data_IF_533916340865
#
_entry.id   IF_533916340865
#
_cell.length_a   1.000
_cell.length_b   1.000
_cell.length_c   1.000
_cell.angle_alpha   90.00
_cell.angle_beta   90.00
_cell.angle_gamma   90.00
#
_symmetry.space_group_name_H-M   'P 1'
#
loop_
_entity.id
_entity.type
_entity.pdbx_description
1 polymer ?
#
# COMPACT_ATOMS: atom_id res chain seq x y z
N UNK A 1 14.86 -9.68 -33.17
CA UNK A 1 15.80 -11.01 -32.01
C UNK A 1 14.45 -11.50 -31.13
N UNK A 2 14.54 -12.75 -30.53
CA UNK A 2 13.75 -12.56 -29.04
C UNK A 2 14.56 -12.25 -27.37
N UNK A 3 16.19 -12.10 -28.01
CA UNK A 3 16.52 -11.42 -26.49
C UNK A 3 16.34 -10.23 -26.08
N UNK A 4 16.09 -9.66 -27.37
CA UNK A 4 15.49 -8.08 -27.51
C UNK A 4 14.09 -8.08 -26.73
N UNK A 5 13.15 -8.41 -26.79
CA UNK A 5 11.79 -8.52 -26.57
C UNK A 5 11.86 -9.45 -24.49
N UNK A 6 12.74 -10.10 -24.46
CA UNK A 6 12.70 -10.66 -23.46
C UNK A 6 13.48 -9.57 -22.62
N UNK A 7 14.78 -9.05 -22.72
CA UNK A 7 15.05 -8.33 -22.01
C UNK A 7 14.65 -6.73 -21.95
N UNK A 8 13.69 -6.46 -23.19
CA UNK A 8 12.63 -5.07 -22.38
C UNK A 8 11.51 -5.27 -21.61
N UNK A 9 10.86 -6.79 -22.02
CA UNK A 9 9.66 -7.10 -20.49
C UNK A 9 10.79 -6.85 -19.40
N UNK A 10 12.25 -7.41 -19.04
CA UNK A 10 12.99 -7.08 -18.16
C UNK A 10 12.52 -5.79 -17.41
N UNK A 11 13.18 -4.85 -18.33
CA UNK A 11 13.69 -3.35 -18.52
C UNK A 11 12.35 -2.79 -18.03
N UNK A 12 11.12 -3.02 -18.75
CA UNK A 12 9.82 -2.28 -17.42
C UNK A 12 9.43 -2.86 -16.36
N UNK A 13 9.68 -4.39 -16.23
CA UNK A 13 9.45 -4.59 -14.38
C UNK A 13 10.50 -3.90 -13.65
N UNK A 14 12.32 -3.83 -14.17
CA UNK A 14 12.72 -3.29 -13.15
C UNK A 14 12.40 -1.78 -12.97
N UNK A 15 11.98 -0.97 -14.15
CA UNK A 15 11.11 0.38 -14.07
C UNK A 15 10.51 0.39 -13.30
N UNK A 16 9.06 0.00 -13.23
CA UNK A 16 7.80 -0.23 -12.84
C UNK A 16 8.65 -0.50 -10.99
N UNK A 17 9.55 -1.57 -10.94
CA UNK A 17 10.41 -1.50 -9.42
C UNK A 17 10.67 -0.01 -9.05
N UNK A 18 11.66 0.49 -10.01
CA UNK A 18 11.98 1.70 -9.10
C UNK A 18 10.87 2.77 -9.04
N UNK A 19 10.11 2.79 -9.73
CA UNK A 19 8.54 3.75 -9.91
C UNK A 19 7.76 3.44 -8.01
N UNK A 20 7.49 2.09 -7.95
CA UNK A 20 7.24 1.82 -6.66
C UNK A 20 7.98 1.99 -5.76
N UNK A 21 8.81 2.00 -5.45
CA UNK A 21 9.85 2.19 -4.58
C UNK A 21 10.26 3.37 -4.21
N UNK A 22 10.29 4.26 -5.38
CA UNK A 22 10.48 5.99 -5.25
C UNK A 22 9.59 6.11 -4.79
N UNK A 23 8.32 5.45 -5.00
CA UNK A 23 6.92 5.98 -4.26
C UNK A 23 6.63 5.65 -3.01
N UNK A 24 7.07 4.80 -2.52
CA UNK A 24 7.44 4.08 -0.79
C UNK A 24 8.75 4.79 0.08
N UNK A 25 9.42 5.45 -0.27
CA UNK A 25 10.31 6.28 -0.32
C UNK A 25 9.88 7.82 -0.30
N UNK A 26 9.01 8.86 -0.77
CA UNK A 26 8.47 9.68 -0.68
C UNK A 26 7.46 9.70 -0.06
N UNK A 27 7.20 8.41 0.69
CA UNK A 27 5.88 8.20 1.90
C UNK A 27 6.29 8.06 3.01
N UNK A 28 7.36 7.59 3.23
CA UNK A 28 8.17 7.34 4.39
C UNK A 28 7.58 8.40 5.75
N UNK A 29 7.53 9.23 5.48
CA UNK A 29 7.15 10.55 6.82
C UNK A 29 5.45 10.89 6.66
N UNK A 30 4.49 9.63 5.58
CA UNK A 30 3.23 10.18 5.71
C UNK A 30 2.94 9.17 6.43
N UNK A 31 1.63 9.84 7.88
CA UNK A 31 0.95 9.31 8.81
C UNK A 31 0.08 7.88 8.38
N UNK A 32 0.60 6.44 8.50
CA UNK A 32 -0.29 5.40 8.52
C UNK A 32 0.09 4.92 7.09
N UNK A 33 0.73 5.84 6.25
CA UNK A 33 1.46 4.89 4.79
C UNK A 33 1.88 3.46 4.96
N UNK A 34 1.25 2.39 4.08
CA UNK A 34 1.95 1.16 4.25
C UNK A 34 2.61 0.91 2.57
N UNK A 35 3.28 0.44 2.43
CA UNK A 35 4.75 0.13 1.85
C UNK A 35 3.85 -0.96 0.79
N UNK A 36 4.35 -0.51 -0.77
CA UNK A 36 3.91 -1.37 -2.26
C UNK A 36 4.62 -1.71 -2.26
N UNK A 37 4.72 -3.18 -2.67
CA UNK A 37 5.48 -4.54 -3.61
C UNK A 37 4.82 -4.43 -4.90
N UNK A 38 5.48 -4.49 -5.80
CA UNK A 38 5.33 -4.93 -7.36
C UNK A 38 5.87 -6.09 -7.53
N UNK A 39 4.66 -6.89 -7.96
CA UNK A 39 5.05 -8.49 -8.09
C UNK A 39 5.18 -9.04 -10.16
N UNK A 40 5.67 -9.76 -9.59
CA UNK A 40 6.23 -10.10 -11.62
C UNK A 40 5.55 -11.54 -11.64
N UNK A 41 5.31 -11.74 -12.91
CA UNK A 41 4.96 -13.52 -12.90
C UNK A 41 6.07 -13.58 -14.51
N UNK A 42 6.45 -14.95 -14.95
CA UNK A 42 6.88 -15.46 -16.38
C UNK A 42 5.90 -15.34 -17.36
N UNK A 43 6.26 -14.96 -18.41
CA UNK A 43 5.44 -15.57 -19.57
C UNK A 43 5.69 -17.03 -19.65
N UNK A 44 4.35 -16.92 -20.96
CA UNK A 44 4.56 -18.70 -21.31
C UNK A 44 5.45 -19.35 -21.87
N UNK A 45 6.27 -20.03 -21.85
CA UNK A 45 7.23 -20.89 -22.37
C UNK A 45 6.66 -21.50 -23.92
N UNK A 46 7.38 -21.40 -24.42
CA UNK A 46 7.63 -21.78 -26.12
C UNK A 46 8.27 -22.98 -26.17
N UNK A 47 8.01 -24.13 -26.38
CA UNK A 47 8.20 -25.54 -26.81
C UNK A 47 8.42 -25.57 -27.79
N UNK A 48 9.97 -25.88 -28.26
CA UNK A 48 10.69 -26.20 -29.71
C UNK A 48 10.65 -27.57 -29.80
N UNK A 49 11.07 -28.79 -29.12
CA UNK A 49 10.77 -30.14 -28.65
C UNK A 49 10.12 -30.55 -27.73
N UNK A 50 9.29 -31.36 -27.72
CA UNK A 50 8.77 -32.30 -26.72
C UNK A 50 9.89 -32.93 -25.95
N UNK A 51 9.70 -33.28 -24.79
CA UNK A 51 10.57 -34.44 -24.03
C UNK A 51 10.13 -35.80 -24.89
N UNK A 52 10.43 -36.37 -24.76
CA UNK A 52 10.14 -37.77 -25.54
C UNK A 52 10.33 -37.46 -27.14
N UNK A 53 10.30 -37.16 -27.56
CA UNK A 53 10.02 -36.86 -29.31
C UNK A 53 11.44 -37.71 -29.82
N UNK A 54 11.12 -38.83 -31.02
CA UNK A 54 11.74 -39.45 -31.54
C UNK A 54 12.74 -38.90 -32.65
N UNK A 55 13.76 -38.74 -32.39
CA UNK A 55 14.97 -37.78 -33.06
C UNK A 55 15.26 -38.63 -34.82
N UNK A 56 14.73 -37.83 -35.88
CA UNK A 56 14.29 -38.19 -36.98
C UNK A 56 15.53 -39.11 -38.15
N UNK A 57 17.04 -38.45 -37.24
CA UNK A 57 17.71 -38.68 -37.88
C UNK A 57 18.29 -39.85 -37.06
N UNK A 58 18.12 -40.48 -36.09
CA UNK A 58 18.99 -41.26 -35.45
C UNK A 58 17.98 -42.41 -34.56
N UNK A 59 16.95 -42.34 -35.02
CA UNK A 59 15.79 -43.05 -33.80
C UNK A 59 15.82 -43.15 -32.40
N UNK A 60 16.91 -42.07 -31.85
CA UNK A 60 17.04 -42.02 -30.30
C UNK A 60 15.88 -40.95 -29.77
N UNK A 61 15.24 -41.37 -28.50
CA UNK A 61 14.34 -40.44 -27.59
C UNK A 61 14.99 -39.67 -27.34
N UNK A 62 14.68 -38.10 -27.59
CA UNK A 62 15.17 -36.99 -27.00
C UNK A 62 15.17 -36.90 -25.08
N UNK A 63 15.81 -37.18 -24.48
CA UNK A 63 15.44 -36.88 -23.09
C UNK A 63 15.10 -35.54 -22.37
N UNK A 64 15.06 -34.73 -23.33
CA UNK A 64 14.88 -33.32 -22.41
C UNK A 64 14.24 -32.62 -23.60
N UNK A 65 13.24 -31.77 -23.32
CA UNK A 65 12.69 -30.81 -24.62
C UNK A 65 13.53 -29.61 -24.24
N UNK A 66 13.05 -28.32 -25.61
CA UNK A 66 13.48 -27.25 -25.78
C UNK A 66 12.28 -26.69 -24.88
N UNK A 67 12.35 -25.75 -24.14
CA UNK A 67 11.59 -24.77 -24.08
C UNK A 67 12.46 -23.50 -23.44
N UNK A 68 11.69 -22.53 -23.49
CA UNK A 68 11.83 -20.80 -23.63
C UNK A 68 11.22 -20.28 -23.18
N UNK A 69 11.52 -19.26 -22.07
CA UNK A 69 10.82 -18.61 -21.71
C UNK A 69 10.45 -17.06 -22.49
N UNK A 70 9.28 -16.69 -22.18
CA UNK A 70 8.84 -15.45 -23.30
C UNK A 70 9.42 -14.07 -22.17
N UNK A 71 9.62 -13.92 -21.18
CA UNK A 71 9.88 -13.03 -19.96
C UNK A 71 9.25 -12.61 -19.35
N UNK A 72 9.03 -11.61 -18.79
CA UNK A 72 8.10 -11.42 -17.47
C UNK A 72 7.11 -10.47 -17.61
N UNK A 73 6.19 -10.21 -16.92
CA UNK A 73 5.10 -9.16 -16.86
C UNK A 73 5.04 -8.83 -15.20
N UNK A 74 4.57 -7.72 -15.14
CA UNK A 74 3.52 -6.98 -14.03
C UNK A 74 2.65 -8.24 -14.06
N UNK A 75 2.46 -8.78 -12.49
CA UNK A 75 1.22 -9.17 -12.02
C UNK A 75 0.45 -8.30 -11.32
N UNK A 76 0.99 -7.73 -10.59
CA UNK A 76 0.14 -6.68 -9.24
C UNK A 76 1.24 -5.64 -8.80
N UNK A 77 0.37 -4.04 -7.85
CA UNK A 77 1.23 -3.47 -6.80
C UNK A 77 0.20 -4.08 -5.74
N UNK A 78 0.88 -4.59 -4.64
CA UNK A 78 0.14 -5.35 -3.33
C UNK A 78 0.80 -4.17 -2.51
N UNK A 79 -0.17 -3.75 -1.26
CA UNK A 79 0.03 -3.29 -0.64
C UNK A 79 0.34 -4.31 0.53
N UNK A 80 1.89 -3.99 1.58
CA UNK A 80 2.59 -4.82 2.45
C UNK A 80 1.23 -4.03 3.80
N UNK A 81 0.63 -4.44 4.15
CA UNK A 81 0.37 -3.53 5.60
C UNK A 81 1.05 -4.55 6.86
N UNK A 82 1.33 -3.89 7.72
CA UNK A 82 1.62 -3.61 8.91
C UNK A 82 2.22 -2.97 9.55
N UNK A 83 1.43 -2.80 10.91
CA UNK A 83 1.71 -1.41 12.23
C UNK A 83 3.26 -0.86 11.70
N UNK A 84 2.99 0.65 11.65
CA UNK A 84 4.37 1.23 11.72
C UNK A 84 4.51 1.83 13.40
N UNK A 85 5.35 2.22 13.58
CA UNK A 85 5.73 2.79 14.72
C UNK A 85 4.88 4.11 15.19
N UNK A 86 4.84 3.57 16.66
CA UNK A 86 3.97 4.57 16.97
C UNK A 86 4.76 6.02 17.71
N UNK A 87 4.32 7.30 17.09
CA UNK A 87 5.06 8.51 17.42
C UNK A 87 4.20 8.91 18.19
N UNK A 88 4.75 9.62 19.43
CA UNK A 88 4.15 10.88 20.18
C UNK A 88 3.74 12.17 19.46
N UNK A 89 3.07 12.78 19.28
CA UNK A 89 2.70 14.17 18.55
C UNK A 89 2.07 15.14 20.17
N UNK A 90 0.99 14.68 20.96
CA UNK A 90 0.73 15.49 21.76
C UNK A 90 -0.07 16.70 21.76
N UNK A 91 -0.69 16.03 20.27
CA UNK A 91 -1.77 16.65 19.80
C UNK A 91 -2.73 16.08 20.53
N UNK A 92 -4.16 17.01 21.03
CA UNK A 92 -5.85 16.72 21.67
C UNK A 92 -6.47 15.91 20.51
N UNK A 93 -6.22 16.05 19.53
CA UNK A 93 -6.80 15.11 18.03
C UNK A 93 -5.86 14.49 17.07
N UNK A 94 -4.92 14.34 17.77
CA UNK A 94 -3.61 12.91 17.21
C UNK A 94 -4.25 11.60 17.74
N UNK A 95 -4.86 11.04 16.76
CA UNK A 95 -4.96 9.63 17.26
C UNK A 95 -4.56 8.47 16.30
N UNK A 96 -3.36 7.73 17.24
CA UNK A 96 -3.22 6.35 16.66
C UNK A 96 -4.40 5.00 16.57
N UNK A 97 -4.32 4.24 15.56
CA UNK A 97 -5.01 2.87 15.90
C UNK A 97 -3.78 1.69 16.25
N UNK A 98 -3.76 1.14 17.36
CA UNK A 98 -2.89 -0.05 17.52
C UNK A 98 -3.66 -1.41 17.74
N UNK A 99 -3.22 -2.04 16.35
CA UNK A 99 -3.83 -2.86 15.77
C UNK A 99 -4.90 -2.84 14.11
N UNK A 100 -5.93 -3.81 14.35
CA UNK A 100 -6.15 -3.80 12.76
C UNK A 100 -7.18 -2.92 12.75
N UNK A 101 -7.73 -1.92 11.92
CA UNK A 101 -9.15 -1.00 11.31
C UNK A 101 -8.60 0.67 10.99
N UNK A 102 -9.58 1.16 10.36
CA UNK A 102 -9.64 2.07 9.63
C UNK A 102 -10.22 3.25 10.74
N UNK A 103 -10.43 4.51 10.49
CA UNK A 103 -11.31 5.35 11.31
C UNK A 103 -12.20 5.63 9.42
N UNK A 104 -13.49 5.68 9.65
CA UNK A 104 -14.94 5.80 8.97
C UNK A 104 -14.42 7.34 8.45
N UNK A 105 -14.35 8.28 7.27
CA UNK A 105 -14.58 9.64 6.93
C UNK A 105 -15.34 9.45 5.78
N UNK A 106 -16.70 10.78 5.88
CA UNK A 106 -17.40 11.09 4.36
C UNK A 106 -16.63 11.70 4.21
N UNK A 107 -16.68 11.35 2.28
CA UNK A 107 -16.27 12.14 1.68
C UNK A 107 -17.20 13.17 0.91
N UNK A 108 -16.98 14.41 0.44
CA UNK A 108 -18.31 15.43 0.36
C UNK A 108 -19.16 14.73 -0.95
N UNK A 109 -18.81 13.92 -1.53
CA UNK A 109 -20.09 13.03 -2.28
C UNK A 109 -20.95 12.66 -1.70
N UNK A 110 -20.95 12.49 -0.23
CA UNK A 110 -21.58 11.25 0.66
C UNK A 110 -20.99 9.95 0.47
N UNK A 111 -19.83 9.54 0.13
CA UNK A 111 -19.41 8.45 -0.01
C UNK A 111 -18.58 8.28 1.21
N UNK A 112 -18.53 6.97 1.54
CA UNK A 112 -17.72 6.51 3.45
C UNK A 112 -16.57 5.90 1.90
N UNK A 113 -15.11 6.73 3.08
CA UNK A 113 -13.97 6.24 3.00
C UNK A 113 -13.12 5.81 4.33
N UNK A 114 -12.42 5.63 4.06
CA UNK A 114 -11.67 4.57 5.28
C UNK A 114 -9.95 5.11 5.61
N UNK A 115 -9.52 5.82 6.57
CA UNK A 115 -8.45 6.17 6.52
C UNK A 115 -7.57 5.30 7.75
N UNK A 116 -6.24 5.40 8.13
CA UNK A 116 -5.48 5.61 9.03
C UNK A 116 -4.61 6.23 9.06
N UNK A 117 -4.95 7.80 8.79
CA UNK A 117 -4.28 8.52 9.05
C UNK A 117 -5.12 9.40 10.61
N UNK A 118 -4.48 9.34 11.46
CA UNK A 118 -5.61 10.23 12.48
C UNK A 118 -4.55 11.46 13.03
N UNK A 119 -4.37 12.03 11.83
CA UNK A 119 -4.01 13.86 12.32
C UNK A 119 -5.20 14.20 12.02
N UNK A 120 -5.89 14.22 12.89
CA UNK A 120 -7.12 14.70 12.99
C UNK A 120 -7.43 16.73 13.46
N UNK A 121 -8.57 17.12 12.94
CA UNK A 121 -8.85 18.75 13.01
C UNK A 121 -9.84 19.11 13.51
N UNK A 122 -10.21 20.44 14.16
CA UNK A 122 -11.22 20.59 14.79
C UNK A 122 -11.43 21.80 13.79
N UNK A 123 -12.78 21.83 13.26
CA UNK A 123 -13.34 22.65 12.87
C UNK A 123 -13.98 23.97 13.41
N UNK A 124 -14.14 25.37 12.47
CA UNK A 124 -15.02 26.25 13.64
C UNK A 124 -16.37 25.76 14.32
N UNK A 125 -17.15 25.04 13.33
CA UNK A 125 -18.10 24.72 13.82
C UNK A 125 -17.92 23.53 14.99
N UNK A 126 -17.06 23.31 15.65
CA UNK A 126 -16.64 21.88 16.76
C UNK A 126 -16.76 20.65 15.94
N UNK A 127 -16.80 20.21 14.75
CA UNK A 127 -16.50 18.96 14.12
C UNK A 127 -15.24 18.61 14.27
N UNK A 128 -15.26 17.41 14.25
CA UNK A 128 -14.02 16.56 14.02
C UNK A 128 -13.80 16.57 12.40
N UNK A 129 -12.76 16.80 11.98
CA UNK A 129 -12.45 16.56 10.44
C UNK A 129 -11.02 16.20 10.42
N UNK A 130 -10.74 15.31 8.67
CA UNK A 130 -9.34 14.94 8.90
C UNK A 130 -8.56 16.39 8.36
N UNK A 131 -7.02 16.20 8.06
CA UNK A 131 -6.42 17.26 7.80
C UNK A 131 -6.97 17.84 6.32
N UNK A 132 -7.84 17.11 5.47
CA UNK A 132 -8.43 17.32 4.05
C UNK A 132 -9.78 18.44 4.31
N UNK A 133 -9.92 18.55 5.40
CA UNK A 133 -11.43 18.42 6.17
C UNK A 133 -12.92 17.63 5.74
N UNK A 134 -13.05 16.46 5.52
CA UNK A 134 -12.89 15.62 5.95
C UNK A 134 -13.73 14.92 7.06
N UNK A 135 -15.37 14.54 7.24
CA UNK A 135 -16.01 14.56 8.26
C UNK A 135 -15.76 13.61 8.99
N UNK A 136 -15.12 12.90 10.21
CA UNK A 136 -14.94 11.78 10.54
C UNK A 136 -16.23 11.05 11.06
N UNK A 137 -16.77 9.87 10.85
CA UNK A 137 -18.22 9.09 10.99
C UNK A 137 -17.93 8.62 12.50
N UNK A 138 -18.58 8.41 13.16
CA UNK A 138 -19.90 8.84 13.39
C UNK A 138 -19.69 10.64 14.09
N UNK A 139 -20.67 11.17 13.20
CA UNK A 139 -20.61 12.99 13.72
C UNK A 139 -20.15 13.51 15.49
N UNK A 140 -18.72 13.94 15.72
CA UNK A 140 -18.74 14.40 16.88
C UNK A 140 -18.34 15.81 16.85
N UNK A 141 -19.64 16.53 17.76
CA UNK A 141 -19.44 18.08 17.77
C UNK A 141 -18.83 18.21 19.31
N UNK A 142 -17.44 19.36 19.25
CA UNK A 142 -17.05 19.36 20.18
C UNK A 142 -17.25 20.74 20.59
N UNK A 143 -18.10 21.41 21.97
CA UNK A 143 -18.59 22.58 22.13
C UNK A 143 -17.38 23.63 22.32
N UNK A 144 -17.54 24.96 21.66
CA UNK A 144 -16.37 26.03 22.26
C UNK A 144 -16.38 26.38 23.45
N UNK A 145 -17.06 25.60 24.39
CA UNK A 145 -16.68 26.10 25.98
C UNK A 145 -15.73 25.06 26.77
N UNK A 146 -15.48 23.80 25.69
CA UNK A 146 -14.74 22.96 26.08
C UNK A 146 -13.27 23.50 26.06
N UNK A 147 -12.53 22.96 27.47
CA UNK A 147 -11.38 23.39 27.78
C UNK A 147 -10.27 22.31 27.15
N UNK A 148 -10.46 21.33 27.55
CA UNK A 148 -9.55 19.73 27.34
C UNK A 148 -10.75 18.80 26.66
N UNK A 149 -9.64 17.95 25.76
CA UNK A 149 -10.48 17.07 25.19
C UNK A 149 -9.48 15.86 25.65
N UNK A 150 -10.26 14.76 25.98
CA UNK A 150 -9.21 13.12 26.23
C UNK A 150 -10.43 12.17 25.88
N UNK A 151 -9.86 11.09 24.59
CA UNK A 151 -10.04 10.06 24.16
C UNK A 151 -9.61 8.59 24.98
N UNK A 152 -10.47 8.12 25.53
CA UNK A 152 -9.84 6.82 25.69
C UNK A 152 -9.54 5.66 24.55
N UNK A 153 -9.51 4.00 25.28
CA UNK A 153 -8.95 3.02 24.30
C UNK A 153 -10.05 2.56 23.69
N UNK A 154 -10.74 2.78 23.84
CA UNK A 154 -12.16 2.28 23.35
C UNK A 154 -13.14 3.42 22.77
N UNK A 155 -12.24 4.62 22.18
CA UNK A 155 -12.68 5.71 21.19
C UNK A 155 -13.97 6.64 21.60
N UNK A 156 -13.98 6.25 23.05
CA UNK A 156 -14.95 7.45 23.51
C UNK A 156 -14.44 8.94 23.97
N UNK A 157 -14.79 9.72 23.51
CA UNK A 157 -14.30 11.51 23.18
C UNK A 157 -14.86 12.27 24.08
N UNK A 158 -14.26 12.52 25.33
CA UNK A 158 -14.83 13.25 26.20
C UNK A 158 -14.54 14.69 26.67
N UNK A 159 -14.68 15.89 27.03
CA UNK A 159 -14.95 16.71 27.29
C UNK A 159 -14.90 17.47 28.33
N UNK A 160 -13.77 18.09 28.86
CA UNK A 160 -13.80 19.13 30.49
C UNK A 160 -14.27 20.44 29.96
N UNK A 161 -15.23 20.95 30.72
CA UNK A 161 -15.56 22.21 30.99
C UNK A 161 -15.28 23.10 32.01
N UNK A 162 -15.12 24.09 31.86
CA UNK A 162 -14.37 24.88 33.33
C UNK A 162 -15.48 25.26 34.16
N UNK A 163 -16.74 25.09 34.38
CA UNK A 163 -18.02 25.19 35.23
C UNK A 163 -18.68 23.61 35.70
N UNK A 164 -17.96 22.42 34.99
CA UNK A 164 -18.57 21.02 35.64
C UNK A 164 -16.73 20.56 35.87
N UNK A 165 -16.88 19.33 37.11
CA UNK A 165 -15.62 19.16 37.64
C UNK A 165 -15.60 17.84 36.88
N UNK A 166 -16.97 17.17 36.57
CA UNK A 166 -16.85 15.94 35.40
C UNK A 166 -16.68 15.97 33.97
N UNK A 167 -16.30 14.84 33.41
CA UNK A 167 -16.01 14.94 31.81
C UNK A 167 -17.51 14.31 31.45
N UNK A 168 -18.03 15.12 30.10
CA UNK A 168 -19.30 14.85 29.86
C UNK A 168 -18.43 14.04 28.31
N UNK A 169 -19.36 12.95 27.99
CA UNK A 169 -19.49 12.15 26.90
C UNK A 169 -19.58 12.93 25.52
N UNK A 170 -18.71 12.79 24.21
CA UNK A 170 -19.15 13.75 23.09
C UNK A 170 -20.21 12.93 22.45
N UNK A 171 -18.93 11.80 22.27
CA UNK A 171 -19.23 10.80 21.45
C UNK A 171 -18.00 9.56 21.41
N UNK A 172 -18.30 8.61 20.39
CA UNK A 172 -17.43 7.27 20.31
C UNK A 172 -17.22 7.26 19.10
N UNK A 173 -15.97 7.12 18.65
CA UNK A 173 -15.36 6.43 17.22
C UNK A 173 -15.78 4.92 17.07
N UNK A 174 -16.28 4.91 15.67
CA UNK A 174 -16.49 3.63 15.33
C UNK A 174 -15.47 3.08 14.54
N UNK A 175 -14.44 2.02 14.30
CA UNK A 175 -13.47 2.04 13.60
C UNK A 175 -14.24 0.27 12.79
N UNK A 176 -14.24 0.29 11.20
CA UNK A 176 -14.28 -0.15 10.51
C UNK A 176 -12.56 -1.28 10.09
N UNK A 177 -13.70 -3.21 10.00
CA UNK A 177 -12.48 -4.06 10.07
C UNK A 177 -12.94 -4.20 8.58
N UNK A 178 -12.20 -4.88 7.56
CA UNK A 178 -12.25 -5.81 6.47
C UNK A 178 -11.68 -7.52 6.59
N UNK A 179 -12.45 -8.38 5.82
CA UNK A 179 -12.40 -9.29 5.67
C UNK A 179 -10.61 -9.76 4.87
N UNK A 180 -11.01 -8.64 4.06
CA UNK A 180 -9.63 -8.50 3.17
C UNK A 180 -9.14 -7.21 3.05
N UNK A 181 -8.54 -6.20 3.96
CA UNK A 181 -7.63 -5.10 3.79
C UNK A 181 -7.43 -4.87 2.35
N UNK A 182 -6.48 -5.74 1.61
CA UNK A 182 -5.67 -5.62 0.45
C UNK A 182 -6.31 -5.66 -0.33
N UNK A 183 -8.07 -5.85 -0.46
CA UNK A 183 -8.77 -5.45 -1.63
C UNK A 183 -8.94 -4.15 -1.65
N UNK A 184 -8.74 -3.13 -0.85
CA UNK A 184 -9.24 -1.97 -0.39
C UNK A 184 -8.71 -0.79 -1.60
N UNK A 185 -9.21 0.08 -2.09
CA UNK A 185 -8.70 0.67 -3.06
C UNK A 185 -8.22 1.87 -2.67
N UNK A 186 -7.24 2.39 -2.87
CA UNK A 186 -6.44 3.61 -2.53
C UNK A 186 -7.03 5.04 -3.32
N UNK A 187 -7.68 5.74 -2.87
CA UNK A 187 -8.04 6.98 -3.25
C UNK A 187 -7.70 8.41 -3.62
N UNK A 188 -6.22 8.13 -3.23
CA UNK A 188 -5.30 9.19 -2.35
C UNK A 188 -5.87 9.87 -1.12
N UNK A 189 -4.89 10.70 -0.98
CA UNK A 189 -4.72 11.01 0.81
C UNK A 189 -4.75 10.46 1.97
N UNK A 190 -4.27 8.87 1.83
CA UNK A 190 -3.98 7.94 2.30
C UNK A 190 -5.99 7.21 2.90
N UNK A 191 -6.44 7.84 2.08
CA UNK A 191 -8.17 7.49 2.11
C UNK A 191 -8.21 5.87 0.75
N UNK A 192 -9.04 5.08 1.34
CA UNK A 192 -8.92 3.61 1.01
C UNK A 192 -11.02 3.63 0.84
N UNK A 193 -11.29 3.25 -0.27
CA UNK A 193 -12.32 2.57 -0.36
C UNK A 193 -12.89 1.52 -0.60
N UNK A 194 -14.20 0.55 -0.13
CA UNK A 194 -14.44 -0.78 -0.22
C UNK A 194 -14.39 -1.31 -2.03
N UNK A 195 -14.08 -2.45 -2.16
CA UNK A 195 -14.49 -3.03 -3.15
C UNK A 195 -14.96 -4.48 -3.13
N UNK A 196 -15.92 -4.76 -3.94
CA UNK A 196 -16.04 -6.30 -4.35
C UNK A 196 -14.63 -7.72 -3.34
N UNK A 197 -13.47 -7.15 -3.52
CA UNK A 197 -12.43 -7.85 -3.48
C UNK A 197 -12.19 -7.43 -2.01
N UNK A 198 -12.38 -6.62 -0.88
CA UNK A 198 -12.33 -6.12 0.09
C UNK A 198 -13.22 -6.99 1.03
N UNK A 199 -14.13 -7.32 0.30
CA UNK A 199 -15.73 -7.48 1.56
C UNK A 199 -16.42 -6.12 2.17
N UNK A 200 -17.22 -6.13 3.00
CA UNK A 200 -18.26 -5.39 3.17
C UNK A 200 -17.47 -5.01 4.51
N UNK A 201 -17.23 -3.46 5.12
CA UNK A 201 -16.99 -2.92 6.19
C UNK A 201 -17.38 -3.81 7.52
N UNK A 202 -16.83 -4.49 8.21
CA UNK A 202 -17.07 -4.62 9.71
C UNK A 202 -16.90 -4.22 10.52
N UNK A 203 -18.06 -2.64 10.73
CA UNK A 203 -17.97 -1.56 11.38
C UNK A 203 -18.13 -1.82 13.28
N UNK A 204 -17.31 -1.66 13.88
CA UNK A 204 -17.26 -2.26 15.67
C UNK A 204 -16.70 -1.24 16.09
N UNK A 205 -16.75 -1.15 17.72
CA UNK A 205 -16.21 -0.34 18.69
C UNK A 205 -14.29 -0.94 18.75
N UNK A 206 -14.01 0.17 18.92
CA UNK A 206 -12.24 0.00 18.96
C UNK A 206 -11.83 -1.19 20.36
N UNK A 207 -11.13 -1.97 19.88
CA UNK A 207 -10.82 -3.31 21.22
C UNK A 207 -11.80 -4.48 21.43
N UNK A 208 -13.17 -4.41 20.20
CA UNK A 208 -13.89 -5.87 19.93
C UNK A 208 -13.78 -5.70 18.40
N UNK A 209 -14.24 -7.30 18.13
CA UNK A 209 -14.49 -7.76 17.23
C UNK A 209 -12.80 -8.26 16.79
N UNK A 210 -11.96 -8.18 16.97
CA UNK A 210 -10.38 -8.56 16.96
C UNK A 210 -9.85 -6.75 16.07
N UNK A 211 -11.19 -6.12 16.53
CA UNK A 211 -10.09 -4.85 16.05
C UNK A 211 -9.10 -3.89 17.27
N UNK A 212 -8.33 -3.05 16.60
CA UNK A 212 -7.51 -2.50 17.64
C UNK A 212 -8.08 -1.47 18.24
N UNK A 213 -7.33 -0.69 19.27
CA UNK A 213 -7.62 -0.01 19.81
C UNK A 213 -7.24 1.32 19.40
N UNK A 214 -7.59 2.19 20.42
CA UNK A 214 -7.33 4.04 19.62
C UNK A 214 -6.34 4.53 20.78
N UNK A 215 -5.50 5.48 20.63
CA UNK A 215 -4.49 5.99 21.42
C UNK A 215 -4.60 7.37 20.95
N UNK A 216 -4.50 8.32 21.89
CA UNK A 216 -4.56 9.28 22.24
C UNK A 216 -3.06 9.90 22.06
N UNK A 217 -2.89 11.09 21.37
CA UNK A 217 -1.75 12.02 21.18
C UNK A 217 -0.41 11.39 20.39
N UNK A 218 -0.82 9.99 20.13
CA UNK A 218 0.00 9.48 18.79
C UNK A 218 -0.47 9.58 16.96
N UNK A 219 0.77 9.39 16.62
CA UNK A 219 0.15 9.19 14.92
C UNK A 219 0.90 8.00 14.93
N UNK A 220 0.30 6.99 13.81
CA UNK A 220 1.05 6.05 13.78
C UNK A 220 2.09 6.26 11.99
N UNK A 221 3.39 5.82 12.24
CA UNK A 221 4.14 6.50 11.23
C UNK A 221 4.27 5.38 10.17
N UNK A 222 4.53 5.74 8.97
CA UNK A 222 4.50 4.96 7.54
C UNK A 222 5.66 3.45 8.00
N UNK A 223 4.90 2.59 7.60
CA UNK A 223 5.91 0.93 7.44
C UNK A 223 7.00 0.88 6.73
N UNK A 224 7.07 2.15 6.04
CA UNK A 224 8.52 2.05 4.96
C UNK A 224 9.37 1.88 6.38
N UNK A 225 11.00 1.08 5.06
CA UNK A 225 12.26 0.92 6.09
C UNK A 225 12.71 1.41 4.83
N UNK A 226 13.31 2.98 5.00
CA UNK A 226 14.20 3.49 4.08
C UNK A 226 15.38 2.62 3.92
N UNK A 227 16.17 2.05 4.76
CA UNK A 227 17.28 0.94 4.40
C UNK A 227 16.98 -0.09 3.77
N UNK A 228 16.11 -0.87 3.83
CA UNK A 228 15.51 -1.60 2.83
C UNK A 228 15.06 -1.21 1.50
N UNK A 229 13.98 -0.20 1.12
CA UNK A 229 13.89 0.08 0.04
C UNK A 229 15.12 0.86 -0.44
N UNK A 230 15.78 1.50 -0.27
CA UNK A 230 17.30 1.93 -1.09
C UNK A 230 17.94 0.84 -1.62
N UNK A 231 18.31 -0.44 -0.56
CA UNK A 231 18.73 -1.65 -0.78
C UNK A 231 18.11 -1.87 -2.25
N UNK A 232 16.99 -2.21 -1.94
CA UNK A 232 16.21 -2.98 -3.12
C UNK A 232 16.27 -1.72 -4.47
N UNK A 233 15.75 -0.79 -4.02
CA UNK A 233 16.40 0.48 -5.16
C UNK A 233 17.23 0.05 -5.88
N UNK A 234 18.28 0.09 -5.62
CA UNK A 234 19.97 -0.31 -5.99
C UNK A 234 19.67 -2.26 -6.82
N UNK A 235 19.42 -2.62 -6.27
CA UNK A 235 18.88 -3.76 -7.06
C UNK A 235 18.08 -3.62 -8.13
N UNK A 236 17.30 -3.08 -8.15
CA UNK A 236 16.03 -2.89 -9.29
C UNK A 236 16.77 -1.92 -10.19
N UNK A 237 17.78 -0.97 -9.98
CA UNK A 237 18.78 -0.05 -11.08
C UNK A 237 19.56 -0.69 -11.30
N UNK A 238 20.07 -1.73 -10.86
CA UNK A 238 21.64 -2.59 -11.64
C UNK A 238 20.81 -3.59 -12.73
N UNK A 239 19.12 -4.15 -12.00
CA UNK A 239 18.58 -4.82 -12.88
C UNK A 239 18.19 -4.42 -14.17
N UNK A 240 18.05 -2.75 -14.12
CA UNK A 240 17.58 -2.47 -15.49
C UNK A 240 19.08 -2.34 -15.97
N UNK A 241 20.01 -1.55 -15.73
CA UNK A 241 21.49 -1.53 -16.11
C UNK A 241 21.63 -2.87 -16.85
N UNK A 242 21.67 -3.97 -16.55
CA UNK A 242 22.30 -5.26 -16.94
C UNK A 242 21.01 -5.60 -17.98
N UNK A 243 19.85 -5.29 -18.21
CA UNK A 243 18.89 -5.46 -19.14
C UNK A 243 19.59 -4.71 -20.45
N UNK A 244 19.52 -3.33 -20.16
CA UNK A 244 20.34 -2.34 -21.16
C UNK A 244 21.47 -3.09 -22.03
N UNK A 245 22.36 -3.25 -20.98
CA UNK A 245 23.62 -4.31 -21.63
C UNK A 245 23.31 -5.37 -22.38
N UNK A 246 22.20 -5.95 -22.32
CA UNK A 246 21.82 -7.45 -22.94
C UNK A 246 21.38 -6.78 -24.30
N UNK A 247 20.26 -5.59 -24.44
CA UNK A 247 20.04 -5.13 -25.37
C UNK A 247 21.33 -4.52 -26.32
N UNK A 248 21.68 -3.54 -25.85
CA UNK A 248 22.82 -3.22 -26.64
C UNK A 248 23.89 -4.65 -27.23
N UNK A 249 24.45 -5.46 -26.31
CA UNK A 249 24.81 -5.94 -27.23
C UNK A 249 24.26 -7.37 -28.16
N UNK A 250 23.10 -7.63 -27.78
CA UNK A 250 22.20 -8.00 -29.08
C UNK A 250 21.83 -7.15 -30.06
N UNK A 251 21.92 -5.90 -30.29
CA UNK A 251 21.92 -4.74 -31.25
C UNK A 251 23.53 -4.93 -31.78
N UNK A 252 24.97 -5.05 -31.36
CA UNK A 252 26.09 -5.25 -31.63
C UNK A 252 25.97 -6.53 -32.55
N UNK A 253 25.30 -7.76 -32.36
CA UNK A 253 25.58 -8.93 -32.71
C UNK A 253 24.56 -8.72 -34.50
N UNK A 254 23.15 -7.84 -34.30
CA UNK A 254 22.68 -7.80 -35.39
C UNK A 254 23.42 -6.55 -36.75
N UNK A 255 24.19 -5.44 -36.19
CA UNK A 255 24.98 -4.97 -36.70
C UNK A 255 26.42 -5.71 -37.18
N UNK A 256 27.05 -6.16 -36.48
CA UNK A 256 27.92 -7.63 -37.15
C UNK A 256 27.43 -8.53 -38.45
N UNK A 257 25.79 -9.05 -38.09
CA UNK A 257 25.27 -9.91 -39.13
C UNK A 257 25.39 -8.60 -40.36
N UNK A 258 24.70 -8.10 -40.25
CA UNK A 258 24.27 -6.96 -41.40
C UNK A 258 25.97 -6.47 -42.34
N UNK A 259 26.76 -6.25 -41.40
CA UNK A 259 28.02 -5.81 -42.13
C UNK A 259 28.88 -6.84 -42.44
N UNK A 260 27.99 -8.42 -42.75
CA UNK A 260 28.71 -9.84 -43.16
C UNK A 260 28.34 -9.82 -44.71
N UNK A 261 27.17 -9.27 -45.17
CA UNK A 261 26.45 -8.62 -46.23
C UNK A 261 27.22 -8.21 -47.54
#
# INVERSE_FOLDING_TARGET
MRALKIAATGMSAQQMRVEVISNNLANMSTTGYNARRAEFADLHYQQMTRAGTVNASDGSVLPTGIQLGLGVRPAAVSVQLSQGSLSATGGDLDVAIEGAGYLEVTLPSGQTAYTRDGGLKRTGEGLIVTSEGYEVSPEIVIPNDARSISINNDGEVYAYFAEEAEAQLLGQFTMAGFTNPKGLEAIGSNMFTETEASGPPIQSTPGEDGLGTIRQGYLEASSVDAVREITELIEAQRGYELNSKVISAADQMLSATSQVR
#
